data_IF_555463049678
#
_entry.id   IF_555463049678
#
_cell.length_a   1.000
_cell.length_b   1.000
_cell.length_c   1.000
_cell.angle_alpha   90.00
_cell.angle_beta   90.00
_cell.angle_gamma   90.00
#
_symmetry.space_group_name_H-M   'P 1'
#
loop_
_entity.id
_entity.type
_entity.pdbx_description
1 polymer ?
#
# COMPACT_ATOMS: atom_id res chain seq x y z
N UNK A 1 -22.05 -13.29 -23.23
CA UNK A 1 -21.98 -12.00 -23.18
C UNK A 1 -21.33 -11.41 -24.15
N UNK A 2 -21.91 -10.28 -25.11
CA UNK A 2 -20.79 -10.07 -26.15
C UNK A 2 -19.55 -9.10 -25.13
N UNK A 3 -18.71 -9.25 -25.69
CA UNK A 3 -17.33 -8.75 -25.47
C UNK A 3 -17.15 -7.12 -25.73
N UNK A 4 -16.77 -5.92 -24.94
CA UNK A 4 -16.73 -4.48 -25.31
C UNK A 4 -15.69 -4.82 -26.65
N UNK A 5 -15.57 -3.84 -27.68
CA UNK A 5 -14.81 -3.66 -28.52
C UNK A 5 -13.50 -2.85 -27.97
N UNK A 6 -12.30 -2.89 -28.85
CA UNK A 6 -10.77 -2.86 -28.05
C UNK A 6 -10.91 -1.01 -28.13
N UNK A 7 -10.63 -0.06 -27.71
CA UNK A 7 -10.45 1.16 -27.88
C UNK A 7 -8.78 1.36 -27.51
N UNK A 8 -8.60 2.59 -28.48
CA UNK A 8 -7.27 3.08 -28.98
C UNK A 8 -6.50 3.51 -27.39
N UNK A 9 -5.54 3.50 -27.08
CA UNK A 9 -4.67 3.87 -26.07
C UNK A 9 -4.47 4.94 -25.85
N UNK A 10 -5.15 5.88 -25.05
CA UNK A 10 -4.93 7.09 -24.47
C UNK A 10 -3.54 7.92 -24.44
N UNK A 11 -2.64 7.27 -24.29
CA UNK A 11 -1.50 8.23 -24.53
C UNK A 11 -1.37 8.55 -26.04
N UNK A 12 -0.57 9.76 -25.89
CA UNK A 12 -0.40 10.76 -26.99
C UNK A 12 0.43 9.58 -28.15
N UNK A 13 -0.13 9.69 -29.60
CA UNK A 13 0.50 9.24 -30.34
C UNK A 13 0.95 7.35 -30.24
N UNK A 14 0.15 6.93 -29.41
CA UNK A 14 -0.08 5.55 -29.31
C UNK A 14 -1.03 4.77 -30.51
N UNK A 15 -0.54 3.91 -31.10
CA UNK A 15 -1.49 3.23 -32.06
C UNK A 15 -2.37 2.22 -31.91
N UNK A 16 -1.50 1.32 -30.47
CA UNK A 16 -1.82 0.37 -29.56
C UNK A 16 -4.26 0.03 -29.07
N UNK A 17 -4.11 -0.81 -29.43
CA UNK A 17 -5.35 -0.79 -29.45
C UNK A 17 -5.67 -2.10 -27.81
N UNK A 18 -6.57 -1.45 -26.78
CA UNK A 18 -6.40 -2.07 -25.33
C UNK A 18 -7.75 -2.18 -24.51
N UNK A 19 -8.19 -2.72 -24.14
CA UNK A 19 -9.44 -3.32 -23.02
C UNK A 19 -9.60 -1.97 -21.98
N UNK A 20 -8.01 -1.34 -21.55
CA UNK A 20 -8.20 -0.72 -20.68
C UNK A 20 -7.85 1.04 -21.30
N UNK A 21 -7.50 1.68 -20.02
CA UNK A 21 -7.07 3.28 -20.75
C UNK A 21 -5.52 3.10 -21.64
N UNK A 22 -4.81 2.73 -21.06
CA UNK A 22 -3.83 2.60 -21.92
C UNK A 22 -2.62 0.84 -22.00
N UNK A 23 -2.27 0.92 -22.79
CA UNK A 23 -1.64 0.31 -23.33
C UNK A 23 -0.14 -0.61 -22.26
N UNK A 24 -0.07 -2.28 -22.51
CA UNK A 24 0.74 -2.66 -21.08
C UNK A 24 2.11 -1.49 -21.10
N UNK A 25 2.82 -1.07 -21.89
CA UNK A 25 3.71 -0.25 -21.78
C UNK A 25 3.39 1.22 -21.48
N UNK A 26 2.63 1.89 -21.80
CA UNK A 26 1.99 3.03 -20.92
C UNK A 26 1.64 2.55 -19.48
N UNK A 27 0.41 1.47 -19.25
CA UNK A 27 0.34 1.78 -18.03
C UNK A 27 0.79 1.56 -17.20
N UNK A 28 2.36 0.39 -17.52
CA UNK A 28 3.84 0.46 -16.45
C UNK A 28 4.12 1.77 -16.70
N UNK A 29 4.50 3.00 -17.10
CA UNK A 29 5.22 4.23 -17.29
C UNK A 29 4.38 5.18 -16.29
N UNK A 30 2.88 5.51 -16.86
CA UNK A 30 1.85 5.74 -15.45
C UNK A 30 2.17 5.41 -14.20
N UNK A 31 1.94 4.32 -14.19
CA UNK A 31 1.97 3.19 -12.27
C UNK A 31 3.44 3.90 -12.05
N UNK A 32 4.62 3.75 -12.76
CA UNK A 32 6.02 4.01 -11.82
C UNK A 32 5.67 5.29 -11.63
N UNK A 33 5.27 6.19 -12.35
CA UNK A 33 5.04 7.55 -11.82
C UNK A 33 4.23 8.19 -10.56
N UNK A 34 3.55 7.36 -11.07
CA UNK A 34 1.81 7.50 -9.73
C UNK A 34 2.66 6.64 -8.42
N UNK A 35 3.35 6.01 -8.34
CA UNK A 35 3.99 4.92 -7.08
C UNK A 35 4.94 5.73 -6.57
N UNK A 36 5.61 6.52 -7.54
CA UNK A 36 6.85 7.25 -7.18
C UNK A 36 6.45 8.76 -6.42
N UNK A 37 5.12 9.24 -6.91
CA UNK A 37 4.70 10.62 -6.48
C UNK A 37 3.48 9.78 -5.25
N UNK A 38 2.86 9.67 -5.32
CA UNK A 38 1.82 9.71 -4.60
C UNK A 38 2.16 8.41 -3.39
N UNK A 39 2.97 7.71 -3.14
CA UNK A 39 3.79 6.64 -2.24
C UNK A 39 5.24 6.58 -1.96
N UNK A 40 5.74 8.03 -1.71
CA UNK A 40 7.16 7.98 -1.34
C UNK A 40 7.56 7.08 -0.42
N UNK A 41 7.03 7.18 0.86
CA UNK A 41 7.39 6.45 1.91
C UNK A 41 7.33 4.49 1.71
N UNK A 42 6.42 4.05 0.91
CA UNK A 42 6.46 2.76 0.77
C UNK A 42 7.77 1.79 0.95
N UNK A 43 8.89 2.43 0.93
CA UNK A 43 10.02 2.21 0.69
C UNK A 43 10.38 1.66 1.82
N UNK A 44 9.61 2.64 3.40
CA UNK A 44 9.85 2.74 4.85
C UNK A 44 9.09 1.69 5.34
N UNK A 45 8.46 0.87 4.59
CA UNK A 45 7.97 -0.42 5.08
C UNK A 45 8.54 -1.85 4.36
N UNK A 46 9.59 -1.89 3.68
CA UNK A 46 10.29 -3.20 2.65
C UNK A 46 11.54 -2.76 3.95
N UNK A 47 11.86 -1.60 4.91
CA UNK A 47 13.04 -1.71 5.39
C UNK A 47 13.05 -2.91 6.65
N UNK A 48 14.29 -3.33 6.87
CA UNK A 48 14.83 -4.42 7.86
C UNK A 48 14.20 -3.64 9.05
N UNK A 49 14.56 -2.94 9.53
CA UNK A 49 13.98 -1.90 10.93
C UNK A 49 12.10 -1.94 11.34
N UNK A 50 12.00 -1.90 9.99
CA UNK A 50 10.08 -1.64 10.02
C UNK A 50 9.72 -3.11 10.14
N UNK A 51 10.39 -4.33 9.35
CA UNK A 51 10.06 -5.74 9.96
C UNK A 51 10.42 -6.05 11.03
N UNK A 52 11.41 -5.55 12.01
CA UNK A 52 11.76 -5.96 13.33
C UNK A 52 10.97 -5.53 14.10
N UNK A 53 10.60 -4.27 14.13
CA UNK A 53 9.44 -3.70 14.70
C UNK A 53 8.16 -4.35 14.66
N UNK A 54 7.59 -4.45 13.04
CA UNK A 54 6.57 -5.31 13.20
C UNK A 54 6.55 -6.65 13.93
N UNK A 55 7.31 -7.30 13.78
CA UNK A 55 7.57 -8.26 14.76
C UNK A 55 7.62 -8.02 16.33
N UNK A 56 7.91 -7.21 16.62
CA UNK A 56 8.23 -7.19 18.29
C UNK A 56 6.85 -6.48 18.89
N UNK A 57 5.83 -6.12 17.80
CA UNK A 57 4.49 -5.13 18.27
C UNK A 57 3.18 -6.18 18.32
N UNK A 58 3.61 -7.09 16.81
CA UNK A 58 2.87 -8.55 17.22
C UNK A 58 2.89 -9.46 18.06
N UNK A 59 4.50 -9.76 18.62
CA UNK A 59 4.99 -10.49 20.06
C UNK A 59 3.80 -9.56 21.05
N UNK A 60 4.18 -8.34 21.39
CA UNK A 60 3.69 -7.42 22.37
C UNK A 60 2.23 -7.84 22.68
N UNK A 61 1.90 -7.88 21.25
CA UNK A 61 -0.22 -7.35 21.30
C UNK A 61 -0.62 -8.28 20.12
N UNK A 62 -0.57 -9.68 20.79
CA UNK A 62 -0.96 -11.02 19.62
C UNK A 62 -2.68 -10.89 19.23
N UNK A 63 -3.63 -10.02 19.81
CA UNK A 63 -4.57 -10.10 19.49
C UNK A 63 -5.05 -8.27 18.98
N UNK A 64 -6.18 -8.17 17.98
CA UNK A 64 -6.86 -7.63 17.07
C UNK A 64 -7.25 -6.13 18.18
N UNK A 65 -6.45 -5.04 18.56
CA UNK A 65 -7.21 -4.27 18.99
C UNK A 65 -9.08 -4.17 18.77
N UNK A 66 -9.11 -4.00 17.89
CA UNK A 66 -10.73 -3.67 17.10
C UNK A 66 -11.70 -4.66 17.36
N UNK A 67 -10.89 -5.56 17.23
CA UNK A 67 -11.47 -6.94 17.54
C UNK A 67 -11.67 -7.05 19.18
N UNK A 68 -10.47 -6.78 19.91
CA UNK A 68 -10.93 -7.01 21.28
C UNK A 68 -11.99 -6.22 21.98
N UNK A 69 -12.19 -4.57 21.63
CA UNK A 69 -12.92 -3.54 21.37
C UNK A 69 -14.55 -4.05 21.34
N UNK A 70 -14.49 -4.58 20.39
CA UNK A 70 -15.63 -5.94 19.92
C UNK A 70 -16.00 -6.84 20.35
N UNK A 71 -15.58 -7.32 21.91
CA UNK A 71 -15.46 -8.80 22.47
C UNK A 71 -14.83 -9.71 21.82
N UNK A 72 -14.57 -9.66 20.45
CA UNK A 72 -13.86 -10.80 20.08
C UNK A 72 -12.28 -10.90 19.83
N UNK A 73 -12.17 -12.11 20.44
CA UNK A 73 -11.01 -12.84 19.89
C UNK A 73 -10.68 -13.22 18.57
N UNK A 74 -9.70 -12.25 17.99
CA UNK A 74 -8.69 -12.72 17.02
C UNK A 74 -7.90 -12.47 17.06
N UNK A 75 -6.83 -13.03 16.24
CA UNK A 75 -4.99 -13.02 16.28
C UNK A 75 -4.70 -11.36 15.57
N UNK A 76 -3.79 -11.19 15.45
CA UNK A 76 -3.35 -9.93 15.06
C UNK A 76 -2.27 -10.18 14.60
N UNK A 77 -2.99 -9.69 12.41
CA UNK A 77 -1.91 -10.24 11.33
C UNK A 77 -1.44 -8.68 10.80
N UNK A 78 -1.40 -7.43 11.29
CA UNK A 78 -1.36 -6.21 10.60
C UNK A 78 -0.78 -5.26 12.15
N UNK A 79 -0.11 -4.45 11.45
CA UNK A 79 0.27 -3.73 12.44
C UNK A 79 -0.13 -2.15 11.40
N UNK A 80 -0.99 -1.14 12.50
CA UNK A 80 -1.07 -0.33 11.61
C UNK A 80 -0.72 1.15 12.51
N UNK A 81 0.06 2.13 11.77
CA UNK A 81 0.34 3.26 12.22
C UNK A 81 -1.02 4.19 12.83
N UNK A 82 -0.84 4.11 13.80
CA UNK A 82 -2.31 4.80 14.50
C UNK A 82 -2.11 6.89 14.26
N UNK A 83 -1.10 7.34 14.08
CA UNK A 83 -0.74 8.59 13.47
C UNK A 83 -0.48 8.65 12.02
N UNK A 84 -0.99 9.05 11.11
CA UNK A 84 -0.20 9.22 9.54
C UNK A 84 1.10 10.09 9.87
N UNK A 85 2.09 9.40 9.13
CA UNK A 85 3.58 9.97 9.55
C UNK A 85 3.77 10.78 8.38
N UNK A 86 3.15 10.89 8.01
CA UNK A 86 2.97 11.87 6.11
C UNK A 86 4.90 12.03 5.67
N UNK A 87 5.20 11.03 6.19
CA UNK A 87 7.28 10.65 5.65
C UNK A 87 8.09 11.15 6.50
N UNK A 88 7.48 11.67 7.92
CA UNK A 88 8.23 11.42 8.89
C UNK A 88 9.14 10.25 9.26
N UNK A 89 10.24 10.20 9.42
CA UNK A 89 10.71 8.71 9.90
C UNK A 89 10.75 8.37 11.32
N UNK A 90 10.73 9.68 12.55
CA UNK A 90 10.73 9.30 13.84
C UNK A 90 9.31 8.89 14.06
N UNK A 91 8.62 9.65 13.83
CA UNK A 91 6.49 8.96 13.56
C UNK A 91 6.36 7.48 13.32
N UNK A 92 7.23 7.35 11.85
CA UNK A 92 6.98 5.71 11.72
C UNK A 92 7.88 4.55 12.08
N UNK A 93 9.15 4.85 12.69
CA UNK A 93 9.20 4.09 13.76
C UNK A 93 9.00 4.25 15.46
N UNK A 94 8.15 4.79 15.40
CA UNK A 94 7.88 5.27 17.23
C UNK A 94 6.98 3.75 17.60
N UNK A 95 7.27 3.96 18.55
CA UNK A 95 6.69 2.07 19.31
C UNK A 95 5.59 2.24 19.98
N UNK A 96 6.17 3.82 20.91
CA UNK A 96 5.70 3.94 22.28
C UNK A 96 4.07 5.28 21.88
N UNK A 97 3.42 5.30 20.57
CA UNK A 97 2.64 5.88 20.49
C UNK A 97 1.19 4.98 20.51
N UNK A 98 0.62 5.16 21.50
CA UNK A 98 -0.83 3.79 21.96
C UNK A 98 -1.50 5.09 21.85
#
# INVERSE_FOLDING_TARGET
>A
MPRKPKKPCKYPGCPELTEGNYCKMHQKEINREYNCSNRPYKKLYKSSRWQDLRRYVLNKQPLCVECLKNNRITPATVVDHIKPHKGNEDLFYDINYK
#
